data_IF_552342017389
#
_entry.id   IF_552342017389
#
_cell.length_a   1.000
_cell.length_b   1.000
_cell.length_c   1.000
_cell.angle_alpha   90.00
_cell.angle_beta   90.00
_cell.angle_gamma   90.00
#
_symmetry.space_group_name_H-M   'P 1'
#
loop_
_entity.id
_entity.type
_entity.pdbx_description
1 polymer ?
#
# COMPACT_ATOMS: atom_id res chain seq x y z
N UNK A 1 35.56 8.32 -4.22
CA UNK A 1 34.48 7.14 -3.41
C UNK A 1 33.59 7.63 -4.32
N UNK A 2 32.91 6.29 -4.05
CA UNK A 2 32.02 5.74 -5.11
C UNK A 2 30.37 6.68 -4.45
N UNK A 3 29.55 6.83 -5.64
CA UNK A 3 27.83 7.59 -4.77
C UNK A 3 27.36 6.46 -4.01
N UNK A 4 27.15 5.47 -4.20
CA UNK A 4 27.19 4.42 -3.36
C UNK A 4 27.47 4.08 -2.20
N UNK A 5 28.61 4.09 -1.87
CA UNK A 5 29.57 3.82 -0.75
C UNK A 5 29.30 5.41 -0.23
N UNK A 6 28.99 6.34 -0.24
CA UNK A 6 28.44 7.84 0.23
C UNK A 6 27.07 7.85 1.07
N UNK A 7 26.35 6.98 0.34
CA UNK A 7 24.85 7.10 0.79
C UNK A 7 24.49 5.69 1.33
N UNK A 8 25.21 4.92 0.97
CA UNK A 8 25.03 3.30 1.98
C UNK A 8 25.94 2.48 2.64
N UNK A 9 26.30 2.29 3.51
CA UNK A 9 27.37 1.74 4.58
C UNK A 9 27.70 0.02 3.97
N UNK A 10 26.46 -0.70 3.51
CA UNK A 10 26.82 -1.76 2.94
C UNK A 10 27.48 -1.85 1.51
N UNK A 11 27.44 -0.95 0.86
CA UNK A 11 28.26 -0.29 -0.23
C UNK A 11 29.41 0.13 0.34
N UNK A 12 29.76 0.76 1.11
CA UNK A 12 31.13 0.99 1.45
C UNK A 12 31.83 -0.51 2.18
N UNK A 13 31.38 -1.16 2.65
CA UNK A 13 32.02 -2.16 3.43
C UNK A 13 32.35 -2.95 1.92
N UNK A 14 31.16 -3.55 0.96
CA UNK A 14 31.67 -4.05 -0.18
C UNK A 14 32.24 -4.04 -1.07
N UNK A 15 32.81 -2.66 -1.22
CA UNK A 15 33.73 -1.74 -1.97
C UNK A 15 35.08 -1.93 -1.48
N UNK A 16 34.78 -1.97 0.22
CA UNK A 16 36.62 -1.90 1.06
C UNK A 16 36.78 -3.41 1.05
N UNK A 17 36.11 -4.50 0.54
CA UNK A 17 36.80 -5.43 0.59
C UNK A 17 37.61 -5.99 -0.69
N UNK A 18 39.04 -6.29 -0.58
CA UNK A 18 39.55 -6.49 -1.32
C UNK A 18 39.09 -7.51 -2.48
N UNK A 19 39.31 -6.97 -3.74
CA UNK A 19 38.54 -7.68 -4.98
C UNK A 19 39.74 -9.02 -5.05
N UNK A 20 39.02 -10.27 -5.67
CA UNK A 20 40.21 -11.71 -5.62
C UNK A 20 41.12 -10.96 -7.08
N UNK A 21 42.40 -11.37 -7.31
CA UNK A 21 43.30 -11.54 -8.07
C UNK A 21 43.00 -11.86 -9.30
N UNK A 22 41.72 -12.69 -10.22
CA UNK A 22 41.05 -13.73 -10.57
C UNK A 22 41.94 -13.02 -11.76
N UNK A 23 42.57 -13.87 -12.45
CA UNK A 23 43.35 -13.42 -13.73
C UNK A 23 41.43 -13.94 -14.34
N UNK A 24 41.13 -13.41 -15.31
CA UNK A 24 39.69 -13.41 -16.03
C UNK A 24 39.41 -15.16 -16.02
N UNK A 25 39.11 -16.18 -15.48
CA UNK A 25 38.48 -17.53 -15.96
C UNK A 25 37.20 -16.97 -16.88
N UNK A 26 37.87 -17.35 -17.82
CA UNK A 26 37.01 -17.38 -19.27
C UNK A 26 35.97 -17.92 -19.34
N UNK A 27 35.15 -18.41 -18.33
CA UNK A 27 33.67 -18.81 -17.89
C UNK A 27 32.57 -17.81 -17.35
N UNK A 28 32.82 -16.86 -17.41
CA UNK A 28 31.59 -16.02 -17.42
C UNK A 28 31.59 -14.78 -18.36
N UNK A 29 30.65 -15.28 -19.60
CA UNK A 29 30.20 -14.74 -20.79
C UNK A 29 30.46 -13.63 -20.95
N UNK A 30 30.95 -12.35 -20.24
CA UNK A 30 30.96 -11.05 -20.42
C UNK A 30 31.93 -10.63 -20.77
N UNK A 31 32.17 -10.75 -22.41
CA UNK A 31 33.23 -10.06 -23.25
C UNK A 31 32.88 -8.82 -23.22
N UNK A 32 33.66 -7.92 -22.25
CA UNK A 32 33.25 -6.40 -22.75
C UNK A 32 34.38 -5.94 -23.88
N UNK A 33 35.18 -6.92 -24.36
CA UNK A 33 36.04 -6.97 -25.28
C UNK A 33 35.41 -6.44 -27.19
N UNK A 34 34.19 -6.77 -27.17
CA UNK A 34 33.11 -6.77 -28.33
C UNK A 34 32.76 -5.20 -28.75
N UNK A 35 33.14 -4.18 -28.05
CA UNK A 35 32.30 -2.63 -28.15
C UNK A 35 34.27 -2.11 -28.65
N UNK A 36 33.90 -2.50 -29.94
CA UNK A 36 35.11 -2.10 -31.04
C UNK A 36 35.18 -0.49 -31.18
N UNK A 37 35.41 0.29 -30.00
CA UNK A 37 34.99 1.52 -30.14
C UNK A 37 36.17 2.43 -29.19
N UNK A 38 36.85 1.72 -28.57
CA UNK A 38 37.55 2.89 -27.43
C UNK A 38 39.41 1.81 -27.04
N UNK A 39 39.67 1.73 -28.35
CA UNK A 39 41.48 1.72 -28.79
C UNK A 39 42.15 3.28 -29.03
N UNK A 40 42.73 3.77 -27.89
CA UNK A 40 44.03 4.31 -28.12
C UNK A 40 44.49 4.80 -26.75
N UNK A 41 45.86 4.36 -26.82
CA UNK A 41 46.73 5.43 -26.20
C UNK A 41 46.88 5.55 -24.82
N UNK A 42 48.08 4.66 -23.86
CA UNK A 42 48.78 5.13 -22.96
C UNK A 42 48.60 4.17 -21.83
N UNK A 43 49.90 3.64 -21.85
CA UNK A 43 50.01 2.68 -20.80
C UNK A 43 50.23 3.25 -19.42
N UNK A 44 48.59 3.94 -18.92
CA UNK A 44 48.96 4.61 -17.88
C UNK A 44 48.32 3.61 -16.80
N UNK A 45 48.77 2.57 -15.93
CA UNK A 45 48.10 1.99 -14.92
C UNK A 45 46.76 1.84 -14.78
N UNK A 46 45.78 1.20 -15.44
CA UNK A 46 44.07 1.00 -15.60
C UNK A 46 44.05 0.72 -14.08
N UNK A 47 43.42 1.46 -13.53
CA UNK A 47 42.49 1.38 -11.98
C UNK A 47 41.35 0.86 -12.27
N UNK A 48 41.70 -0.90 -11.49
CA UNK A 48 40.76 -1.54 -11.93
C UNK A 48 39.14 -0.89 -11.14
N UNK A 49 38.25 -1.41 -11.61
CA UNK A 49 37.24 -0.80 -11.67
C UNK A 49 36.28 -1.91 -10.71
N UNK A 50 36.00 -1.83 -9.78
CA UNK A 50 35.13 -2.95 -8.79
C UNK A 50 34.21 -3.69 -9.90
N UNK A 51 33.37 -4.81 -9.24
CA UNK A 51 32.34 -5.19 -10.22
C UNK A 51 32.09 -6.04 -9.10
N UNK A 52 30.82 -5.53 -9.09
CA UNK A 52 29.71 -6.05 -7.95
C UNK A 52 28.44 -6.33 -8.56
N UNK A 53 28.11 -7.98 -8.74
CA UNK A 53 26.60 -8.45 -8.79
C UNK A 53 25.90 -8.15 -8.21
N UNK A 54 24.33 -7.66 -8.68
CA UNK A 54 23.87 -7.73 -7.94
C UNK A 54 22.63 -8.33 -8.22
N UNK A 55 21.56 -9.52 -7.22
CA UNK A 55 20.74 -10.58 -7.70
C UNK A 55 19.77 -9.66 -7.79
N UNK A 56 19.43 -8.22 -8.07
CA UNK A 56 18.18 -7.44 -7.70
C UNK A 56 17.67 -7.29 -9.62
N UNK A 57 16.29 -6.84 -9.82
CA UNK A 57 15.58 -6.40 -10.73
C UNK A 57 16.72 -5.34 -11.50
N UNK A 58 16.92 -5.36 -12.95
CA UNK A 58 17.29 -4.19 -13.36
C UNK A 58 16.87 -3.01 -13.24
N UNK A 59 15.14 -2.52 -13.28
CA UNK A 59 14.64 -1.74 -13.44
C UNK A 59 14.53 -1.40 -11.74
N UNK A 60 14.59 -1.75 -10.44
CA UNK A 60 14.70 -1.40 -9.77
C UNK A 60 15.91 -0.86 -9.17
N UNK A 61 17.48 -1.24 -9.52
CA UNK A 61 18.30 -0.99 -9.68
C UNK A 61 18.43 0.46 -10.55
N UNK A 62 17.99 0.65 -11.42
CA UNK A 62 17.83 1.70 -12.38
C UNK A 62 16.99 3.14 -11.60
N UNK A 63 16.24 2.86 -10.86
CA UNK A 63 15.27 3.47 -10.64
C UNK A 63 15.77 3.63 -8.99
N UNK A 64 16.53 3.21 -8.10
CA UNK A 64 17.18 3.33 -7.19
C UNK A 64 18.62 4.36 -7.15
N UNK A 65 19.31 4.09 -8.48
CA UNK A 65 20.18 5.10 -9.37
C UNK A 65 19.68 6.34 -9.61
N UNK A 66 18.67 6.19 -10.01
CA UNK A 66 17.72 7.70 -10.66
C UNK A 66 17.63 8.57 -9.48
N UNK A 67 16.98 7.80 -8.52
CA UNK A 67 16.63 8.58 -7.41
C UNK A 67 18.15 9.22 -6.20
N UNK A 68 19.02 8.29 -6.69
CA UNK A 68 20.40 8.79 -5.95
C UNK A 68 21.32 9.97 -6.57
N UNK A 69 20.59 10.08 -7.83
CA UNK A 69 21.44 10.87 -8.66
C UNK A 69 20.93 12.40 -8.81
N UNK A 70 19.46 12.00 -9.39
CA UNK A 70 18.50 13.25 -9.36
C UNK A 70 17.73 13.30 -8.32
N UNK A 71 18.19 12.95 -7.17
CA UNK A 71 16.99 12.69 -6.35
C UNK A 71 15.71 12.07 -5.96
N UNK A 72 15.23 12.16 -5.04
CA UNK A 72 14.09 10.93 -5.46
C UNK A 72 12.68 11.90 -5.87
N UNK A 73 12.11 11.68 -7.07
CA UNK A 73 11.45 12.17 -7.60
C UNK A 73 9.96 11.28 -7.49
N UNK A 74 8.93 11.17 -6.53
CA UNK A 74 7.95 10.53 -6.45
C UNK A 74 6.98 11.08 -6.79
N UNK A 75 5.65 10.41 -7.57
CA UNK A 75 4.56 10.46 -8.28
C UNK A 75 3.08 11.09 -7.17
N UNK A 76 1.98 10.90 -7.98
CA UNK A 76 0.61 10.59 -6.97
C UNK A 76 0.52 9.48 -6.24
N UNK A 77 1.46 8.64 -5.56
CA UNK A 77 0.42 7.23 -4.96
C UNK A 77 0.00 6.41 -6.41
N UNK A 78 0.33 7.01 -7.03
CA UNK A 78 -0.78 5.74 -8.41
C UNK A 78 -0.03 4.64 -8.46
N UNK A 79 -0.76 3.73 -9.05
CA UNK A 79 -0.32 2.43 -9.87
C UNK A 79 1.11 2.37 -9.85
N UNK A 80 1.30 3.19 -10.94
CA UNK A 80 2.74 3.39 -11.95
C UNK A 80 3.96 3.87 -10.77
N UNK A 81 3.46 4.94 -9.89
CA UNK A 81 4.02 5.56 -8.90
C UNK A 81 4.53 4.65 -7.43
N UNK A 82 4.23 3.49 -7.48
CA UNK A 82 4.24 2.48 -6.30
C UNK A 82 4.89 1.14 -6.71
N UNK A 83 5.28 1.24 -8.12
CA UNK A 83 5.89 0.33 -8.65
C UNK A 83 7.42 0.89 -8.82
N UNK A 84 7.49 2.03 -9.18
CA UNK A 84 8.93 2.72 -8.76
C UNK A 84 9.42 2.94 -7.05
N UNK A 85 8.59 3.10 -6.09
CA UNK A 85 8.90 3.60 -4.83
C UNK A 85 8.51 2.48 -4.04
N UNK A 86 8.36 1.23 -4.64
CA UNK A 86 8.27 0.08 -4.08
C UNK A 86 9.18 -0.40 -4.43
N UNK A 87 10.14 -0.80 -5.40
CA UNK A 87 11.38 -1.14 -6.38
C UNK A 87 12.74 -0.27 -5.13
N UNK A 88 12.65 1.23 -5.02
CA UNK A 88 13.33 1.37 -4.62
C UNK A 88 13.88 1.35 -2.87
N UNK A 89 11.98 1.24 -2.23
CA UNK A 89 12.24 0.36 -0.90
C UNK A 89 12.80 -0.75 -0.76
N UNK A 90 12.80 -1.19 -1.46
CA UNK A 90 12.88 -2.86 -1.40
C UNK A 90 14.66 -2.22 -1.07
N UNK A 91 15.11 -1.94 -2.40
CA UNK A 91 16.59 -2.14 -2.33
C UNK A 91 16.93 -0.96 -1.18
N UNK A 92 16.59 0.35 -1.06
CA UNK A 92 17.18 0.74 0.08
C UNK A 92 17.13 0.38 1.44
N UNK A 93 15.73 -0.27 1.77
CA UNK A 93 15.99 -0.90 3.17
C UNK A 93 16.95 -2.30 3.26
N UNK A 94 17.33 -3.26 1.34
CA UNK A 94 18.21 -4.08 1.71
C UNK A 94 20.03 -3.85 1.86
N UNK A 95 20.24 -2.80 1.09
CA UNK A 95 21.18 -2.06 1.46
C UNK A 95 21.89 -0.85 2.00
N UNK A 96 20.32 -0.61 2.89
CA UNK A 96 20.51 0.47 3.87
C UNK A 96 20.82 2.11 3.35
N UNK A 97 19.68 2.20 2.15
CA UNK A 97 20.19 3.38 2.17
C UNK A 97 19.10 4.64 2.92
N UNK A 98 19.33 4.97 4.23
CA UNK A 98 18.18 5.59 5.44
C UNK A 98 17.74 6.65 5.02
N UNK A 99 18.02 7.40 4.31
CA UNK A 99 17.36 8.54 3.77
C UNK A 99 16.40 8.35 2.58
N UNK A 100 16.47 7.60 1.80
CA UNK A 100 16.10 7.25 1.00
C UNK A 100 15.16 6.28 0.95
N UNK A 101 14.96 5.54 1.60
CA UNK A 101 14.42 5.08 2.62
C UNK A 101 12.92 5.70 3.47
N UNK A 102 13.51 6.64 4.42
CA UNK A 102 12.98 7.37 4.58
C UNK A 102 12.11 8.42 3.97
N UNK A 103 12.04 9.04 3.16
CA UNK A 103 11.79 9.67 1.71
C UNK A 103 10.56 9.32 1.13
N UNK A 104 11.22 7.42 0.75
CA UNK A 104 9.99 6.62 0.21
C UNK A 104 8.62 6.41 0.94
N UNK A 105 9.31 6.30 2.04
CA UNK A 105 8.16 5.13 3.39
C UNK A 105 7.26 6.69 3.54
N UNK A 106 7.88 8.11 3.73
CA UNK A 106 7.16 8.88 4.16
C UNK A 106 6.41 9.39 2.98
N UNK A 107 6.65 9.41 1.69
CA UNK A 107 5.83 9.65 0.49
C UNK A 107 4.52 8.54 0.49
N UNK A 108 4.80 7.37 0.54
CA UNK A 108 3.97 6.10 0.32
C UNK A 108 2.78 6.06 1.53
N UNK A 109 3.08 6.82 2.93
CA UNK A 109 2.48 7.39 3.98
C UNK A 109 1.29 8.25 3.91
N UNK A 110 1.46 8.98 2.90
CA UNK A 110 0.40 9.62 2.75
C UNK A 110 -1.01 9.09 2.30
N UNK A 111 -0.99 7.92 1.43
CA UNK A 111 -1.87 7.44 0.66
C UNK A 111 -2.01 6.07 2.06
N UNK A 112 -1.23 5.76 2.39
CA UNK A 112 -1.30 4.84 3.37
C UNK A 112 -1.17 4.58 4.95
N UNK A 113 -1.97 6.13 5.17
CA UNK A 113 -1.60 6.97 6.61
C UNK A 113 -2.09 5.92 8.17
N UNK A 114 -1.12 6.22 9.09
CA UNK A 114 -1.14 5.43 10.22
C UNK A 114 -2.27 5.72 11.18
N UNK A 115 -2.97 6.82 10.63
CA UNK A 115 -3.73 7.72 11.80
C UNK A 115 -4.97 7.83 10.96
N UNK A 116 -5.84 7.98 12.31
CA UNK A 116 -7.96 7.97 11.34
C UNK A 116 -7.94 9.11 10.72
N UNK A 117 -6.98 10.72 10.99
CA UNK A 117 -7.09 11.94 9.97
C UNK A 117 -6.67 11.73 8.82
N UNK A 118 -5.42 11.45 8.86
CA UNK A 118 -4.79 11.28 7.46
C UNK A 118 -5.81 9.93 6.54
N UNK A 119 -6.66 9.01 7.13
CA UNK A 119 -7.51 8.33 6.39
C UNK A 119 -8.23 8.96 6.13
N UNK A 120 -9.07 9.96 6.45
CA UNK A 120 -10.17 11.04 6.27
C UNK A 120 -9.97 11.34 5.19
N UNK A 121 -8.43 12.17 5.13
CA UNK A 121 -7.75 13.17 4.19
C UNK A 121 -7.57 12.14 2.76
N UNK A 122 -7.18 10.87 2.55
CA UNK A 122 -7.05 10.17 1.60
C UNK A 122 -8.59 9.72 0.90
N UNK A 123 -9.60 9.49 1.50
CA UNK A 123 -10.92 9.10 1.73
C UNK A 123 -11.72 10.49 0.61
N UNK A 124 -11.13 11.48 1.13
CA UNK A 124 -11.79 12.70 0.59
C UNK A 124 -10.85 12.85 -1.24
N UNK A 125 -9.56 12.57 -1.24
CA UNK A 125 -8.99 12.26 -2.29
C UNK A 125 -9.41 11.67 -3.52
N UNK A 126 -9.98 10.19 -2.58
CA UNK A 126 -10.17 9.17 -3.57
C UNK A 126 -11.80 9.38 -3.92
N UNK A 127 -12.52 10.00 -3.44
CA UNK A 127 -14.03 10.59 -3.83
C UNK A 127 -13.74 11.61 -4.75
N UNK A 128 -12.90 12.11 -4.43
CA UNK A 128 -12.87 13.79 -5.61
C UNK A 128 -12.28 12.93 -6.91
N UNK A 129 -11.30 11.57 -6.69
CA UNK A 129 -10.65 11.08 -8.01
C UNK A 129 -11.95 10.16 -8.60
N UNK A 130 -12.94 9.55 -8.01
CA UNK A 130 -13.81 8.67 -9.00
C UNK A 130 -14.85 9.72 -9.05
N UNK A 131 -14.84 10.81 -8.28
CA UNK A 131 -16.30 11.47 -9.50
C UNK A 131 -15.88 12.21 -10.59
N UNK A 132 -14.34 12.45 -10.79
CA UNK A 132 -13.84 13.13 -12.23
C UNK A 132 -13.12 11.88 -12.77
N UNK A 133 -13.12 10.58 -12.66
CA UNK A 133 -13.22 9.51 -13.54
C UNK A 133 -13.89 8.27 -13.19
N UNK A 134 -15.16 8.39 -13.40
CA UNK A 134 -16.14 7.32 -13.08
C UNK A 134 -15.66 5.89 -14.11
N UNK A 135 -14.86 5.78 -14.88
CA UNK A 135 -14.50 4.76 -15.69
C UNK A 135 -13.13 3.94 -15.65
N UNK A 136 -12.48 5.04 -15.23
CA UNK A 136 -10.98 4.40 -14.38
C UNK A 136 -11.16 3.61 -13.36
N UNK A 137 -10.26 2.92 -13.01
CA UNK A 137 -9.78 1.97 -11.94
C UNK A 137 -9.18 3.06 -10.78
N UNK A 138 -9.28 2.21 -9.50
CA UNK A 138 -8.94 3.11 -8.49
C UNK A 138 -7.56 3.62 -8.63
N UNK A 139 -7.74 4.70 -7.82
CA UNK A 139 -5.82 5.23 -7.92
C UNK A 139 -4.73 4.97 -7.08
N UNK A 140 -4.95 4.21 -5.93
CA UNK A 140 -4.55 3.70 -5.39
C UNK A 140 -3.95 1.90 -5.39
N UNK A 141 -2.71 1.25 -5.60
CA UNK A 141 -2.86 -0.03 -5.92
C UNK A 141 -3.20 -0.84 -4.69
N UNK A 142 -3.44 -2.00 -5.16
CA UNK A 142 -3.80 -2.92 -4.24
C UNK A 142 -3.44 -3.28 -3.29
N UNK A 143 -4.64 -3.27 -1.86
CA UNK A 143 -4.36 -3.78 -0.45
C UNK A 143 -3.08 -4.37 -0.03
N UNK A 144 -2.99 -5.51 -0.93
CA UNK A 144 -2.23 -6.84 -0.39
C UNK A 144 -0.98 -6.89 -1.04
N UNK A 145 -0.73 -5.74 -2.39
CA UNK A 145 0.72 -5.45 -2.44
C UNK A 145 1.38 -4.29 -1.16
N UNK A 146 1.09 -3.74 -0.71
CA UNK A 146 1.01 -2.86 0.41
C UNK A 146 1.52 -3.44 1.83
N UNK A 147 0.67 -4.51 1.69
CA UNK A 147 0.69 -5.41 3.08
C UNK A 147 1.96 -6.06 2.64
N UNK A 148 2.05 -6.54 1.71
CA UNK A 148 3.57 -7.79 1.00
C UNK A 148 4.83 -6.81 1.61
N UNK A 149 4.63 -5.62 0.69
CA UNK A 149 5.80 -4.76 0.82
C UNK A 149 5.97 -4.31 2.07
N UNK A 150 5.15 -3.94 3.14
CA UNK A 150 5.01 -3.87 4.30
C UNK A 150 5.89 -4.57 5.29
N UNK A 151 5.42 -6.07 4.83
CA UNK A 151 5.99 -7.12 5.51
C UNK A 151 7.55 -7.72 4.77
N UNK A 152 7.87 -7.39 4.07
CA UNK A 152 8.79 -7.66 3.76
C UNK A 152 10.01 -6.04 4.06
N UNK A 153 9.58 -5.32 4.34
CA UNK A 153 10.86 -3.88 4.53
C UNK A 153 10.54 -3.04 5.75
N UNK A 154 9.67 -4.34 6.51
CA UNK A 154 9.68 -4.15 8.27
C UNK A 154 8.98 -2.45 8.61
N UNK A 155 8.10 -2.20 7.49
CA UNK A 155 7.25 -1.19 7.69
C UNK A 155 5.85 -1.26 8.38
N UNK A 156 5.25 -1.76 9.76
CA UNK A 156 4.38 -1.54 10.22
C UNK A 156 3.51 -1.21 10.02
N UNK A 157 3.74 0.41 9.86
CA UNK A 157 2.57 1.32 10.11
C UNK A 157 2.03 2.06 8.81
N UNK A 158 2.17 0.76 7.94
CA UNK A 158 1.63 0.96 6.77
C UNK A 158 0.30 -0.08 6.80
N UNK A 159 0.73 -1.12 7.66
CA UNK A 159 -0.73 -2.07 7.74
C UNK A 159 -2.39 -1.66 8.26
N UNK A 160 -2.01 -0.93 9.32
CA UNK A 160 -3.32 -0.57 9.51
C UNK A 160 -4.54 -0.13 8.25
N UNK A 161 -3.64 1.26 7.52
CA UNK A 161 -4.65 1.30 6.44
C UNK A 161 -4.40 0.61 5.29
N UNK A 162 -4.10 -0.26 4.86
CA UNK A 162 -3.97 -1.09 4.22
C UNK A 162 -4.88 -2.61 4.56
N UNK A 163 -4.93 -3.00 5.83
CA UNK A 163 -5.62 -3.86 5.87
C UNK A 163 -7.49 -3.37 6.42
N UNK A 164 -7.59 -2.53 7.25
CA UNK A 164 -8.73 -1.27 6.81
C UNK A 164 -9.43 -1.61 5.12
N UNK A 165 -8.68 -0.80 4.39
CA UNK A 165 -8.93 -0.25 2.97
C UNK A 165 -9.73 -1.83 2.59
N UNK A 166 -8.93 -2.87 2.68
CA UNK A 166 -9.54 -4.43 2.47
C UNK A 166 -10.65 -4.80 2.61
N UNK A 167 -10.48 -4.53 4.07
CA UNK A 167 -12.03 -5.22 5.30
C UNK A 167 -13.01 -4.67 4.63
N UNK A 168 -13.04 -3.55 3.78
CA UNK A 168 -14.44 -2.75 3.24
C UNK A 168 -14.89 -3.86 2.00
N UNK A 169 -14.39 -4.79 1.51
CA UNK A 169 -14.37 -5.41 0.23
C UNK A 169 -15.23 -6.76 0.73
N UNK A 170 -16.06 -7.35 -0.44
CA UNK A 170 -16.78 -8.60 0.02
C UNK A 170 -15.34 -9.77 -0.25
N UNK A 171 -14.82 -10.48 0.11
CA UNK A 171 -14.09 -12.08 -0.51
C UNK A 171 -14.87 -12.23 -1.43
N UNK A 172 -15.87 -12.60 -2.09
CA UNK A 172 -15.42 -12.05 -3.78
C UNK A 172 -15.50 -10.87 -4.57
N UNK A 173 -15.56 -10.14 -4.14
CA UNK A 173 -14.55 -9.14 -4.73
C UNK A 173 -13.14 -9.04 -4.29
N UNK A 174 -12.53 -9.58 -3.59
CA UNK A 174 -10.69 -9.64 -2.98
C UNK A 174 -10.42 -10.69 -3.93
N UNK A 175 -11.28 -11.87 -4.04
CA UNK A 175 -10.85 -13.26 -4.93
C UNK A 175 -11.07 -13.70 -6.20
N UNK A 176 -12.35 -13.23 -6.16
CA UNK A 176 -12.82 -13.69 -7.29
C UNK A 176 -13.37 -12.28 -8.08
N UNK A 177 -12.44 -11.13 -8.58
CA UNK A 177 -12.74 -9.91 -9.59
C UNK A 177 -13.45 -10.03 -10.87
N UNK A 178 -14.67 -9.57 -10.83
CA UNK A 178 -15.39 -9.31 -12.13
C UNK A 178 -14.96 -8.83 -12.84
N UNK A 179 -15.72 -8.32 -13.99
CA UNK A 179 -15.53 -7.59 -15.31
C UNK A 179 -15.58 -5.86 -14.47
N UNK A 180 -15.91 -5.90 -13.27
CA UNK A 180 -16.30 -4.57 -12.58
C UNK A 180 -15.15 -4.68 -11.20
N UNK A 181 -14.27 -5.29 -11.52
CA UNK A 181 -12.95 -5.27 -10.24
C UNK A 181 -12.71 -3.76 -9.90
N UNK A 182 -13.15 -3.26 -9.04
CA UNK A 182 -12.49 -1.93 -8.25
C UNK A 182 -11.20 -1.80 -8.80
N UNK A 183 -10.21 -2.70 -8.42
CA UNK A 183 -8.46 -2.63 -8.38
C UNK A 183 -7.91 -3.03 -9.87
N UNK A 184 -8.94 -3.22 -10.86
CA UNK A 184 -8.37 -3.72 -12.27
C UNK A 184 -7.26 -4.31 -12.37
N UNK A 185 -7.38 -5.48 -11.60
CA UNK A 185 -6.23 -6.17 -11.44
C UNK A 185 -6.38 -8.10 -12.38
N UNK A 186 -6.02 -8.09 -13.36
CA UNK A 186 -6.75 -9.19 -13.84
C UNK A 186 -6.46 -10.58 -13.20
N UNK A 187 -7.22 -11.52 -13.16
CA UNK A 187 -6.96 -12.74 -12.35
C UNK A 187 -5.42 -13.90 -12.21
N UNK A 188 -4.78 -13.58 -13.07
CA UNK A 188 -3.90 -14.03 -13.34
C UNK A 188 -2.72 -13.20 -12.06
N UNK A 189 -2.92 -12.29 -12.42
CA UNK A 189 -1.61 -11.41 -11.55
C UNK A 189 -2.67 -11.28 -10.07
N UNK A 190 -3.72 -11.63 -9.10
CA UNK A 190 -4.02 -10.72 -8.22
C UNK A 190 -3.00 -11.03 -7.14
N UNK A 191 -2.38 -10.72 -6.29
CA UNK A 191 -1.79 -10.74 -5.16
C UNK A 191 -2.06 -11.36 -4.10
N UNK A 192 -1.38 -12.19 -3.65
CA UNK A 192 -1.60 -13.02 -2.39
C UNK A 192 -1.05 -12.42 -1.44
N UNK A 193 -1.47 -12.42 0.10
CA UNK A 193 -0.92 -12.17 0.98
C UNK A 193 -0.62 -13.39 1.86
N UNK A 194 0.21 -13.26 2.92
CA UNK A 194 0.42 -14.46 3.93
C UNK A 194 -0.50 -15.52 4.43
N UNK A 195 -0.57 -16.40 4.77
CA UNK A 195 -1.79 -17.18 5.29
C UNK A 195 -2.29 -16.38 6.82
N UNK A 196 -0.86 -16.31 7.62
CA UNK A 196 -1.19 -15.19 8.88
C UNK A 196 -1.51 -14.07 8.95
N UNK A 197 -1.15 -13.42 7.37
CA UNK A 197 -2.35 -12.13 7.12
C UNK A 197 -3.90 -12.28 6.75
N UNK A 198 -3.86 -12.94 6.29
CA UNK A 198 -5.20 -13.77 5.94
C UNK A 198 -6.19 -14.19 6.91
N UNK A 199 -5.41 -15.09 7.41
CA UNK A 199 -5.84 -14.66 8.96
C UNK A 199 -6.67 -13.88 9.88
N UNK A 200 -5.78 -12.76 9.87
CA UNK A 200 -6.02 -11.10 10.41
C UNK A 200 -6.94 -10.98 9.87
N UNK A 201 -7.20 -10.58 8.64
CA UNK A 201 -8.09 -10.28 7.79
C UNK A 201 -9.34 -10.94 8.22
N UNK A 202 -9.60 -11.98 8.06
CA UNK A 202 -10.69 -13.16 8.36
C UNK A 202 -10.99 -12.20 9.81
N UNK A 203 -10.69 -12.67 10.52
CA UNK A 203 -10.53 -12.42 12.29
C UNK A 203 -11.10 -10.56 12.11
N UNK A 204 -10.26 -10.00 11.95
CA UNK A 204 -10.61 -8.38 11.72
C UNK A 204 -12.10 -7.96 11.01
N UNK A 205 -12.08 -8.98 9.96
CA UNK A 205 -13.82 -8.74 9.62
C UNK A 205 -15.02 -9.13 9.79
N UNK A 206 -14.65 -10.11 10.92
CA UNK A 206 -15.73 -10.81 11.96
C UNK A 206 -15.86 -10.29 13.15
N UNK A 207 -14.81 -9.28 13.57
CA UNK A 207 -14.85 -8.56 14.73
C UNK A 207 -15.60 -7.28 14.12
N UNK A 208 -15.44 -6.61 12.96
CA UNK A 208 -16.19 -5.51 12.90
C UNK A 208 -17.37 -5.70 12.41
N UNK A 209 -17.91 -7.01 11.92
CA UNK A 209 -19.81 -7.30 11.37
C UNK A 209 -20.12 -7.52 13.11
N UNK A 210 -19.62 -7.96 13.75
CA UNK A 210 -20.16 -7.99 15.27
C UNK A 210 -19.99 -7.22 16.38
N UNK A 211 -19.02 -5.83 15.86
CA UNK A 211 -18.86 -4.77 16.22
C UNK A 211 -20.42 -3.86 16.43
N UNK A 212 -20.58 -3.88 14.48
CA UNK A 212 -21.45 -3.04 14.04
C UNK A 212 -23.12 -3.71 14.23
N UNK A 213 -23.20 -5.04 14.37
CA UNK A 213 -24.33 -5.74 14.90
C UNK A 213 -24.59 -5.54 16.19
N UNK A 214 -24.07 -5.13 17.62
CA UNK A 214 -24.37 -5.13 18.67
C UNK A 214 -24.72 -3.58 18.78
N UNK A 215 -23.97 -2.72 17.78
CA UNK A 215 -24.31 -1.35 17.86
C UNK A 215 -25.97 -1.12 17.22
N UNK A 216 -26.63 -1.73 15.97
CA UNK A 216 -27.50 -2.04 15.57
C UNK A 216 -28.71 -2.24 16.67
N UNK A 217 -28.38 -3.54 17.42
CA UNK A 217 -29.41 -4.31 18.49
C UNK A 217 -29.07 -3.08 19.78
N UNK A 218 -28.29 -2.83 19.90
CA UNK A 218 -28.11 -1.90 21.25
C UNK A 218 -28.51 -0.57 20.97
N UNK A 219 -28.46 0.07 19.56
CA UNK A 219 -29.70 1.39 19.18
C UNK A 219 -30.79 1.00 19.09
N UNK A 220 -31.44 -0.03 17.93
CA UNK A 220 -32.57 -0.51 18.39
C UNK A 220 -33.19 -0.74 19.59
N UNK A 221 -32.90 -1.09 20.67
CA UNK A 221 -33.25 -1.41 22.15
C UNK A 221 -33.14 -0.25 22.68
N UNK A 222 -32.56 1.02 22.74
CA UNK A 222 -32.59 2.02 22.91
C UNK A 222 -34.08 3.10 22.70
N UNK A 223 -34.34 3.11 21.52
CA UNK A 223 -35.50 3.32 21.53
C UNK A 223 -36.85 2.88 22.75
N UNK A 224 -37.09 4.35 23.05
CA UNK A 224 -37.89 4.08 24.13
C UNK A 224 -39.18 3.45 23.72
N UNK A 225 -39.97 2.48 24.46
CA UNK A 225 -40.67 1.50 24.59
C UNK A 225 -42.38 3.13 25.02
N UNK A 226 -42.44 3.77 23.83
CA UNK A 226 -43.34 4.32 24.23
C UNK A 226 -44.65 3.52 24.04
N UNK A 227 -45.84 3.07 25.16
CA UNK A 227 -46.77 2.71 25.79
C UNK A 227 -47.45 4.12 24.73
N UNK A 228 -48.74 3.82 24.09
CA UNK A 228 -49.73 4.75 23.74
C UNK A 228 -50.28 5.10 24.82
N UNK A 229 -50.00 6.43 24.86
CA UNK A 229 -50.95 7.20 25.74
C UNK A 229 -52.01 7.59 25.33
N UNK A 230 -52.73 7.00 25.22
CA UNK A 230 -53.99 6.86 25.12
C UNK A 230 -54.98 8.26 26.08
N UNK A 231 -55.14 8.98 25.58
CA UNK A 231 -55.87 10.60 25.41
C UNK A 231 -54.97 11.90 26.44
N UNK A 232 -54.55 13.00 25.33
CA UNK A 232 -55.32 13.93 25.43
C UNK A 232 -55.37 15.45 24.68
N UNK A 233 -55.96 16.05 24.54
CA UNK A 233 -55.94 16.34 23.39
C UNK A 233 -55.21 18.12 23.55
N UNK A 234 -54.85 18.73 22.77
CA UNK A 234 -54.40 20.12 22.64
C UNK A 234 -53.27 20.36 23.09
N UNK A 235 -52.39 21.03 21.76
CA UNK A 235 -51.55 21.56 21.68
C UNK A 235 -50.00 21.91 21.67
N UNK A 236 -49.46 22.53 20.74
CA UNK A 236 -48.23 22.93 20.18
C UNK A 236 -47.27 22.07 19.34
N UNK A 237 -46.77 22.31 18.37
CA UNK A 237 -46.06 22.05 17.56
C UNK A 237 -44.32 22.56 17.80
N UNK A 238 -43.82 21.44 18.64
CA UNK A 238 -42.24 21.83 18.50
C UNK A 238 -41.89 21.18 17.17
N UNK A 239 -40.88 21.48 16.47
CA UNK A 239 -40.08 20.64 15.19
C UNK A 239 -39.26 19.84 16.08
N UNK A 240 -38.80 18.80 16.56
CA UNK A 240 -37.89 18.05 17.04
C UNK A 240 -37.62 16.77 16.05
N UNK A 241 -36.76 16.50 15.26
CA UNK A 241 -37.22 15.87 14.55
C UNK A 241 -37.32 14.27 15.26
N UNK A 242 -38.34 14.07 15.17
CA UNK A 242 -39.13 12.55 15.47
C UNK A 242 -39.29 11.45 14.90
N UNK A 243 -39.02 10.64 14.65
CA UNK A 243 -39.21 9.59 13.71
C UNK A 243 -40.99 9.25 13.65
N UNK A 244 -41.39 9.54 12.64
CA UNK A 244 -42.95 9.90 11.85
C UNK A 244 -43.42 8.88 12.10
N UNK A 245 -43.40 7.15 12.32
CA UNK A 245 -43.72 6.53 13.17
C UNK A 245 -43.06 5.27 13.91
N UNK A 246 -43.34 5.18 14.77
CA UNK A 246 -42.36 3.99 15.75
C UNK A 246 -42.55 2.68 14.91
N UNK A 247 -43.95 2.24 14.42
CA UNK A 247 -44.12 0.60 13.96
C UNK A 247 -43.26 0.90 12.88
N UNK A 248 -42.95 1.74 11.76
CA UNK A 248 -41.96 1.55 10.69
C UNK A 248 -40.54 1.62 10.89
N UNK A 249 -40.08 2.14 12.35
CA UNK A 249 -38.77 2.32 12.02
C UNK A 249 -38.37 0.95 13.00
N UNK A 250 -39.29 0.67 13.75
CA UNK A 250 -39.04 -0.79 14.41
C UNK A 250 -38.81 -1.53 13.72
N UNK A 251 -39.86 -2.00 12.24
CA UNK A 251 -39.71 -3.18 11.22
C UNK A 251 -37.97 -3.23 10.35
N UNK A 252 -38.16 -1.59 10.18
CA UNK A 252 -36.91 -1.26 9.18
C UNK A 252 -35.71 -2.00 10.39
N UNK A 253 -35.59 -1.29 11.58
CA UNK A 253 -34.38 -1.82 12.17
C UNK A 253 -34.49 -3.01 12.19
N UNK A 254 -36.13 -4.33 12.86
CA UNK A 254 -35.99 -5.57 12.53
C UNK A 254 -34.87 -6.80 11.29
N UNK A 255 -35.59 -5.46 9.87
CA UNK A 255 -35.00 -6.34 9.08
C UNK A 255 -33.25 -6.27 9.00
N UNK A 256 -32.93 -5.04 9.43
CA UNK A 256 -31.51 -4.76 9.34
C UNK A 256 -30.97 -5.69 10.19
N UNK A 257 -31.24 -6.29 11.53
CA UNK A 257 -30.86 -7.35 12.13
C UNK A 257 -30.90 -7.93 11.97
N UNK A 258 -31.65 -8.44 11.16
CA UNK A 258 -32.02 -10.63 10.06
C UNK A 258 -31.01 -10.21 8.80
N UNK A 259 -30.50 -9.53 8.81
CA UNK A 259 -29.33 -9.01 7.39
C UNK A 259 -28.28 -9.18 7.90
N UNK A 260 -27.46 -8.41 9.59
CA UNK A 260 -26.42 -8.58 9.67
C UNK A 260 -26.42 -9.76 10.52
#
# INVERSE_FOLDING_TARGET
>A
MSLLARHSVCFSDMLAIPQPNDELDETTGFDLSKDKGWRESGSVGRARIPIIVLHDTAEDVENLLKALIDGPKFGHNDRDDFRVVSGILRLATKYLFEVLRSAALAHLSTAWPPTLKGWESREDLMQTYELNHPHKPRLFPHPFLIINLAREIEAPQLLPAAFYDISRYSYAQIFEPGDDDPFGIYPSQSPMISPSDMQRLCVGKEAIQHTITVLIQTMGNSLPNRQPLLHSTHGRRTNSGLCVSATTCKKDFSELVELA
#
